data_IF_635713176460
#
_entry.id   IF_635713176460
#
_cell.length_a   1.000
_cell.length_b   1.000
_cell.length_c   1.000
_cell.angle_alpha   90.00
_cell.angle_beta   90.00
_cell.angle_gamma   90.00
#
_symmetry.space_group_name_H-M   'P 1'
#
loop_
_entity.id
_entity.type
_entity.pdbx_description
1 polymer ?
#
# COMPACT_ATOMS: atom_id res chain seq x y z
N UNK A 1 -29.15 8.39 -31.38
CA UNK A 1 -27.99 9.21 -31.17
C UNK A 1 -28.58 10.04 -30.05
N UNK A 2 -27.81 10.24 -28.58
CA UNK A 2 -28.13 10.44 -27.60
C UNK A 2 -27.22 10.50 -26.57
N UNK A 3 -26.49 11.69 -26.19
CA UNK A 3 -25.29 11.80 -25.55
C UNK A 3 -25.89 12.61 -24.28
N UNK A 4 -26.07 11.98 -22.93
CA UNK A 4 -26.53 12.06 -21.79
C UNK A 4 -25.35 12.79 -21.45
N UNK A 5 -24.87 14.49 -20.94
CA UNK A 5 -24.15 15.14 -20.25
C UNK A 5 -24.84 15.19 -18.51
N UNK A 6 -23.54 14.61 -18.07
CA UNK A 6 -23.99 14.31 -16.44
C UNK A 6 -23.53 15.65 -16.54
N UNK A 7 -24.15 16.10 -15.08
CA UNK A 7 -24.03 17.73 -14.15
C UNK A 7 -23.91 17.69 -12.98
N UNK A 8 -22.59 17.16 -12.41
CA UNK A 8 -21.87 17.60 -11.22
C UNK A 8 -20.81 17.59 -10.75
N UNK A 9 -20.36 18.75 -11.33
CA UNK A 9 -19.17 19.50 -11.02
C UNK A 9 -19.48 21.19 -11.32
N UNK A 10 -19.11 21.76 -10.46
CA UNK A 10 -19.67 23.41 -10.63
C UNK A 10 -17.80 23.67 -10.63
N UNK A 11 -17.12 23.91 -11.84
CA UNK A 11 -15.35 24.59 -11.97
C UNK A 11 -15.91 25.78 -11.26
N UNK A 12 -15.55 26.40 -10.07
CA UNK A 12 -15.37 27.78 -9.59
C UNK A 12 -14.99 27.94 -8.06
N UNK A 13 -13.96 27.92 -7.82
CA UNK A 13 -13.58 28.80 -6.38
C UNK A 13 -12.62 29.37 -6.56
N UNK A 14 -13.12 30.66 -6.24
CA UNK A 14 -11.95 32.06 -6.55
C UNK A 14 -11.43 31.90 -4.94
N UNK A 15 -10.14 32.48 -5.05
CA UNK A 15 -9.34 32.68 -4.45
C UNK A 15 -9.55 34.26 -4.10
N UNK A 16 -9.79 34.01 -2.62
CA UNK A 16 -9.32 35.21 -1.90
C UNK A 16 -10.20 35.48 -0.53
N UNK A 17 -9.88 36.24 0.18
CA UNK A 17 -10.38 36.57 1.77
C UNK A 17 -10.40 35.49 2.50
N UNK A 18 -9.33 35.56 3.48
CA UNK A 18 -8.84 34.88 4.88
C UNK A 18 -7.72 35.43 5.78
N UNK A 19 -6.98 36.45 5.23
CA UNK A 19 -5.83 36.80 5.69
C UNK A 19 -5.95 38.53 6.43
N UNK A 20 -7.11 38.23 7.83
CA UNK A 20 -6.71 38.99 8.97
C UNK A 20 -5.48 39.55 9.18
N UNK A 21 -4.85 40.45 9.58
CA UNK A 21 -4.04 41.09 10.05
C UNK A 21 -3.99 40.92 11.45
N UNK A 22 -3.06 40.36 12.42
CA UNK A 22 -2.75 40.43 13.74
C UNK A 22 -1.33 40.95 13.89
N UNK A 23 -0.40 41.64 14.18
CA UNK A 23 0.71 41.94 14.27
C UNK A 23 0.94 41.56 15.78
N UNK A 24 1.34 40.00 15.74
CA UNK A 24 2.99 39.75 17.27
C UNK A 24 3.59 38.82 16.73
N UNK A 25 4.47 39.86 17.67
CA UNK A 25 5.43 39.38 17.31
C UNK A 25 5.83 37.50 17.47
N UNK A 26 6.12 36.55 16.58
CA UNK A 26 6.39 35.03 16.84
C UNK A 26 7.26 35.17 17.83
N UNK A 27 7.08 34.12 19.08
CA UNK A 27 8.45 34.32 20.25
C UNK A 27 9.51 33.38 19.46
N UNK A 28 10.76 33.60 20.17
CA UNK A 28 12.04 32.82 18.76
C UNK A 28 11.94 31.44 19.39
N UNK A 29 11.53 30.99 18.52
CA UNK A 29 11.92 29.14 17.94
C UNK A 29 13.11 29.14 18.74
N UNK A 30 12.92 28.56 19.83
CA UNK A 30 13.88 27.86 20.30
C UNK A 30 14.25 26.56 19.33
N UNK A 31 15.38 26.61 19.09
CA UNK A 31 16.08 25.40 18.18
C UNK A 31 15.91 24.24 18.09
N UNK A 32 14.74 23.70 17.43
CA UNK A 32 14.23 22.38 17.60
C UNK A 32 15.41 21.26 17.02
N UNK A 33 16.28 20.71 18.14
CA UNK A 33 17.04 20.11 17.29
C UNK A 33 16.43 18.77 16.91
N UNK A 34 17.58 19.07 15.83
CA UNK A 34 17.15 18.54 14.01
C UNK A 34 17.40 16.82 14.66
N UNK A 35 17.24 16.27 15.26
CA UNK A 35 16.95 14.80 15.34
C UNK A 35 16.19 14.06 14.40
N UNK A 36 16.79 14.45 13.15
CA UNK A 36 16.41 13.95 11.70
C UNK A 36 17.12 11.98 12.41
N UNK A 37 16.20 11.09 12.20
CA UNK A 37 16.28 9.67 12.08
C UNK A 37 17.00 9.76 10.54
N UNK A 38 18.71 10.19 10.72
CA UNK A 38 19.00 9.37 9.49
C UNK A 38 18.71 8.23 8.93
N UNK A 39 18.08 8.25 8.18
CA UNK A 39 17.65 6.92 6.96
C UNK A 39 19.31 6.26 6.71
N UNK A 40 19.32 5.19 6.14
CA UNK A 40 20.61 4.75 5.88
C UNK A 40 21.15 5.54 5.03
N UNK A 41 22.40 6.11 5.30
CA UNK A 41 22.93 6.78 4.15
C UNK A 41 23.43 6.20 2.69
N UNK A 42 22.45 6.68 1.97
CA UNK A 42 22.01 6.75 0.37
C UNK A 42 23.46 7.08 -0.26
N UNK A 43 24.16 7.44 -0.09
CA UNK A 43 25.66 7.74 -0.43
C UNK A 43 26.33 6.11 -0.71
N UNK A 44 26.43 5.59 -0.02
CA UNK A 44 26.86 3.94 -0.05
C UNK A 44 26.68 2.98 -1.08
N UNK A 45 25.15 2.94 -0.97
CA UNK A 45 23.96 2.26 -2.21
C UNK A 45 24.49 2.73 -3.68
N UNK A 46 24.57 4.30 -3.53
CA UNK A 46 25.30 4.97 -5.10
C UNK A 46 26.97 4.37 -5.29
N UNK A 47 27.67 4.53 -4.30
CA UNK A 47 28.75 4.12 -4.49
C UNK A 47 29.14 2.66 -5.06
N UNK A 48 27.95 1.80 -4.68
CA UNK A 48 28.42 0.48 -4.78
C UNK A 48 27.54 0.34 -6.29
N UNK A 49 27.09 1.04 -7.41
CA UNK A 49 26.56 0.96 -7.94
C UNK A 49 24.75 0.32 -7.89
N UNK A 50 24.41 0.04 -6.37
CA UNK A 50 23.89 -0.93 -6.34
C UNK A 50 22.07 0.11 -6.90
N UNK A 51 21.68 -0.81 -7.18
CA UNK A 51 20.23 0.27 -7.19
C UNK A 51 19.09 0.02 -5.95
N UNK A 52 18.46 1.35 -5.76
CA UNK A 52 18.03 1.68 -4.52
C UNK A 52 16.83 0.20 -4.58
N UNK A 53 16.41 0.13 -3.12
CA UNK A 53 15.81 -1.37 -2.67
C UNK A 53 14.60 -1.12 -3.63
N UNK A 54 13.70 -1.97 -4.11
CA UNK A 54 12.22 -1.47 -4.83
C UNK A 54 11.40 -1.80 -3.38
N UNK A 55 10.60 -0.80 -2.77
CA UNK A 55 9.53 -1.22 -2.11
C UNK A 55 8.36 -1.89 -2.91
N UNK A 56 7.70 -2.89 -2.79
CA UNK A 56 6.68 -3.49 -3.43
C UNK A 56 5.05 -2.89 -2.30
N UNK A 57 4.35 -2.31 -2.60
CA UNK A 57 3.37 -2.12 -2.06
C UNK A 57 1.85 -2.23 -3.01
N UNK A 58 1.46 -3.75 -2.28
CA UNK A 58 0.54 -4.84 -3.24
C UNK A 58 -0.83 -3.64 -2.91
N UNK A 59 -0.79 -2.67 -2.08
CA UNK A 59 -2.28 -2.49 -1.65
C UNK A 59 -2.72 -0.97 -2.52
N UNK A 60 -1.53 -0.14 -2.88
CA UNK A 60 -1.63 0.59 -4.24
C UNK A 60 -1.43 0.16 -5.71
N UNK A 61 -1.54 -0.73 -5.82
CA UNK A 61 -1.72 -1.55 -7.13
C UNK A 61 -2.34 -1.26 -7.85
N UNK A 62 -2.32 -1.06 -9.60
CA UNK A 62 -3.34 -0.54 -9.99
C UNK A 62 -3.98 -2.37 -10.71
N UNK A 63 -5.17 -2.11 -10.53
CA UNK A 63 -6.18 -3.18 -10.47
C UNK A 63 -5.65 -3.95 -12.21
N UNK A 64 -6.08 -2.79 -13.30
CA UNK A 64 -5.60 -3.55 -14.11
C UNK A 64 -4.34 -4.14 -14.40
N UNK A 65 -3.30 -3.14 -14.09
CA UNK A 65 -2.07 -3.86 -14.16
C UNK A 65 -1.66 -5.17 -12.98
N UNK A 66 -2.69 -5.28 -11.75
CA UNK A 66 -2.39 -6.44 -11.08
C UNK A 66 -3.06 -7.77 -12.19
N UNK A 67 -4.33 -7.63 -12.89
CA UNK A 67 -4.72 -8.31 -13.37
C UNK A 67 -4.04 -9.04 -14.73
N UNK A 68 -3.21 -8.03 -15.49
CA UNK A 68 -1.99 -8.19 -16.44
C UNK A 68 -1.07 -9.09 -15.73
N UNK A 69 -0.45 -8.97 -14.76
CA UNK A 69 0.19 -9.65 -14.40
C UNK A 69 -0.11 -11.05 -13.57
N UNK A 70 -1.03 -11.38 -13.26
CA UNK A 70 -1.97 -12.56 -12.64
C UNK A 70 -2.08 -13.06 -14.15
N UNK A 71 -2.48 -12.77 -15.03
CA UNK A 71 -2.51 -13.36 -16.31
C UNK A 71 -1.22 -13.56 -17.09
N UNK A 72 -0.22 -13.33 -16.81
CA UNK A 72 1.39 -13.61 -17.42
C UNK A 72 1.76 -14.72 -16.62
N UNK A 73 1.16 -14.54 -15.09
CA UNK A 73 1.75 -15.95 -14.20
C UNK A 73 0.83 -17.57 -14.77
N UNK A 74 -0.87 -17.21 -15.22
CA UNK A 74 -1.51 -18.15 -16.04
C UNK A 74 -0.88 -19.54 -16.05
N UNK A 75 0.54 -19.58 -17.48
CA UNK A 75 0.59 -20.67 -18.05
C UNK A 75 1.49 -21.52 -17.31
N UNK A 76 2.09 -20.57 -16.16
CA UNK A 76 3.10 -21.05 -15.58
C UNK A 76 2.51 -22.04 -14.42
N UNK A 77 1.11 -21.95 -13.62
CA UNK A 77 0.17 -22.68 -13.13
C UNK A 77 0.04 -23.23 -13.62
N UNK A 78 -0.64 -23.50 -14.93
CA UNK A 78 -0.95 -24.61 -16.02
C UNK A 78 -0.32 -25.72 -16.34
N UNK A 79 0.85 -25.57 -16.62
CA UNK A 79 2.13 -26.17 -16.75
C UNK A 79 2.51 -26.54 -15.03
N UNK A 80 2.07 -26.05 -14.34
CA UNK A 80 2.69 -27.13 -12.90
C UNK A 80 4.15 -26.08 -12.55
N UNK A 81 4.78 -25.44 -13.24
CA UNK A 81 6.11 -25.03 -13.36
C UNK A 81 6.33 -24.33 -12.00
N UNK A 82 5.40 -24.07 -11.02
CA UNK A 82 5.06 -23.21 -9.93
C UNK A 82 4.66 -24.28 -9.19
N UNK A 83 5.79 -24.30 -8.05
CA UNK A 83 5.67 -25.32 -7.10
C UNK A 83 4.94 -24.84 -6.06
N UNK A 84 3.59 -26.06 -5.44
CA UNK A 84 2.54 -25.20 -4.50
C UNK A 84 3.10 -24.74 -3.34
N UNK A 85 2.51 -23.63 -2.96
CA UNK A 85 3.07 -23.40 -1.49
C UNK A 85 2.94 -24.78 -0.45
N UNK A 86 3.95 -24.51 0.54
CA UNK A 86 4.20 -25.51 1.20
C UNK A 86 2.91 -25.21 2.66
N UNK A 87 2.76 -25.79 3.78
CA UNK A 87 2.48 -25.34 5.18
C UNK A 87 1.21 -24.43 4.43
N UNK A 88 -0.33 -25.11 3.63
CA UNK A 88 -1.46 -24.18 3.62
C UNK A 88 -2.46 -24.73 4.01
N UNK A 89 -2.85 -24.35 5.37
CA UNK A 89 -4.05 -24.76 5.90
C UNK A 89 -5.51 -24.35 5.82
N UNK A 90 -6.34 -25.31 5.08
CA UNK A 90 -7.87 -24.83 5.06
C UNK A 90 -8.39 -24.64 6.30
N UNK A 91 -9.24 -23.01 6.77
CA UNK A 91 -10.22 -23.48 8.01
C UNK A 91 -11.46 -22.84 7.47
N UNK A 92 -12.75 -23.11 8.52
CA UNK A 92 -13.74 -22.69 7.89
C UNK A 92 -13.71 -21.22 8.30
N UNK A 93 -14.42 -20.36 7.32
CA UNK A 93 -14.68 -18.85 6.98
C UNK A 93 -15.36 -19.00 9.02
N UNK A 94 -16.05 -19.69 9.78
CA UNK A 94 -16.79 -19.10 11.21
C UNK A 94 -15.76 -18.98 12.16
N UNK A 95 -14.37 -19.51 11.46
CA UNK A 95 -12.72 -19.89 12.67
C UNK A 95 -11.85 -18.64 11.86
N UNK A 96 -12.69 -17.71 11.31
CA UNK A 96 -11.94 -16.65 10.84
C UNK A 96 -11.08 -15.59 12.18
N UNK A 97 -11.83 -15.32 12.84
CA UNK A 97 -11.40 -14.34 14.04
C UNK A 97 -9.78 -15.27 14.80
N UNK A 98 -10.54 -16.18 14.91
CA UNK A 98 -9.22 -17.44 15.79
C UNK A 98 -7.95 -17.61 14.93
N UNK A 99 -9.13 -17.63 13.55
CA UNK A 99 -7.17 -17.25 13.03
C UNK A 99 -6.47 -16.85 12.60
N UNK A 100 -6.85 -15.12 12.40
CA UNK A 100 -6.10 -13.95 12.81
C UNK A 100 -5.36 -13.52 13.75
N UNK A 101 -5.88 -14.66 15.10
CA UNK A 101 -5.23 -14.23 16.81
C UNK A 101 -4.19 -15.58 16.53
N UNK A 102 -4.35 -16.10 15.94
CA UNK A 102 -3.11 -17.09 15.81
C UNK A 102 -2.23 -16.79 14.68
N UNK A 103 -2.28 -16.26 13.68
CA UNK A 103 -1.43 -15.10 12.99
C UNK A 103 -0.77 -14.44 13.53
N UNK A 104 -1.47 -13.25 14.04
CA UNK A 104 -0.58 -12.39 14.91
C UNK A 104 0.18 -12.68 16.04
N UNK A 105 -0.57 -13.81 16.33
CA UNK A 105 0.79 -14.59 17.62
C UNK A 105 1.91 -15.62 16.88
N UNK A 106 2.07 -15.14 15.44
CA UNK A 106 3.18 -15.93 14.49
C UNK A 106 3.34 -16.98 14.56
N UNK A 107 1.92 -17.50 14.46
CA UNK A 107 1.33 -19.08 13.41
C UNK A 107 2.15 -18.79 12.05
N UNK A 108 2.74 -20.06 11.71
CA UNK A 108 3.48 -20.26 11.26
C UNK A 108 2.72 -21.14 9.80
N UNK A 109 2.58 -20.39 8.31
CA UNK A 109 1.92 -20.75 7.24
C UNK A 109 1.21 -20.02 6.85
N UNK A 110 0.37 -20.22 5.53
CA UNK A 110 -0.52 -19.68 4.70
C UNK A 110 -1.98 -20.17 5.35
N UNK A 111 -2.57 -19.51 5.72
CA UNK A 111 -4.13 -19.90 6.19
C UNK A 111 -5.10 -19.61 4.92
N UNK A 112 -6.07 -20.42 4.68
CA UNK A 112 -7.14 -20.50 3.48
C UNK A 112 -8.43 -20.18 4.04
N UNK A 113 -9.20 -19.67 4.26
CA UNK A 113 -10.58 -19.15 5.00
C UNK A 113 -11.64 -20.08 3.67
N UNK A 114 -12.43 -20.69 3.94
CA UNK A 114 -13.21 -21.38 2.82
C UNK A 114 -15.12 -20.95 3.67
N UNK A 115 -16.08 -20.63 2.98
CA UNK A 115 -17.06 -20.63 3.68
C UNK A 115 -18.00 -21.65 3.81
N UNK A 116 -18.68 -21.95 4.91
CA UNK A 116 -19.76 -23.17 5.28
C UNK A 116 -20.44 -23.22 3.81
N UNK A 117 -20.62 -24.70 3.40
CA UNK A 117 -21.94 -25.19 2.61
C UNK A 117 -23.63 -24.72 3.17
#
# INVERSE_FOLDING_TARGET
MSTTSNPFWPSSCPNDLMYGRSRGAPPPLRARDGSRHAGPDTGEVAARGARPGRGVNSALHDTIAGAAGLDALRPMFESGDLEPPVNVFARPLSAAVETYRDLAAGAPGKFVLVPEA
#
